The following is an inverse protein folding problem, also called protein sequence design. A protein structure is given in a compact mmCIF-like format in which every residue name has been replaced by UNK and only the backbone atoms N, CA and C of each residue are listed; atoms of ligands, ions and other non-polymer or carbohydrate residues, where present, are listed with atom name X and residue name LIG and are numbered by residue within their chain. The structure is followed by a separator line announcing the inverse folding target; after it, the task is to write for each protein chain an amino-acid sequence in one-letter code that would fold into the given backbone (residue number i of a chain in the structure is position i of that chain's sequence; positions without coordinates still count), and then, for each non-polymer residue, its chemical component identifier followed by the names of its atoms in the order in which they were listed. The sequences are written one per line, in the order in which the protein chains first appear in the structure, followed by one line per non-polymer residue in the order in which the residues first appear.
data_IF_593896729248
#
_entry.id   IF_593896729248
#
_cell.length_a   1.000
_cell.length_b   1.000
_cell.length_c   1.000
_cell.angle_alpha   90.00
_cell.angle_beta   90.00
_cell.angle_gamma   90.00
#
_symmetry.space_group_name_H-M   'P 1'
#
loop_
_entity.id
_entity.type
_entity.pdbx_description
1 polymer ?
#
# COMPACT_ATOMS: atom_id res chain seq x y z
N UNK A 1 -5.35 -11.48 -30.42
CA UNK A 1 -5.99 -12.25 -28.98
C UNK A 1 -5.49 -12.21 -28.10
N UNK A 2 -4.24 -12.06 -27.63
CA UNK A 2 -3.25 -12.26 -26.20
C UNK A 2 -3.43 -11.17 -25.87
N UNK A 3 -3.26 -9.86 -26.17
CA UNK A 3 -3.54 -8.48 -25.71
C UNK A 3 -4.75 -8.53 -24.23
N UNK A 4 -5.80 -8.72 -24.81
CA UNK A 4 -7.44 -8.75 -24.09
C UNK A 4 -7.24 -9.51 -22.73
N UNK A 5 -6.30 -10.53 -22.92
CA UNK A 5 -6.02 -11.41 -21.63
C UNK A 5 -5.54 -11.25 -20.64
N UNK A 6 -4.70 -10.79 -20.76
CA UNK A 6 -3.39 -9.80 -20.32
C UNK A 6 -4.10 -8.68 -19.11
N UNK A 7 -4.79 -7.43 -19.92
CA UNK A 7 -6.02 -6.89 -19.34
C UNK A 7 -7.14 -7.74 -18.42
N UNK A 8 -7.28 -8.22 -18.93
CA UNK A 8 -8.40 -9.13 -18.18
C UNK A 8 -7.47 -9.86 -16.83
N UNK A 9 -7.03 -10.36 -16.52
CA UNK A 9 -6.14 -10.51 -15.49
C UNK A 9 -5.77 -10.04 -14.23
N UNK A 10 -5.45 -8.65 -15.09
CA UNK A 10 -4.71 -7.29 -14.27
C UNK A 10 -5.97 -6.91 -13.66
N UNK A 11 -7.25 -6.92 -14.50
CA UNK A 11 -8.36 -6.39 -13.53
C UNK A 11 -8.68 -6.93 -12.42
N UNK A 12 -8.33 -8.43 -12.52
CA UNK A 12 -9.04 -9.33 -11.66
C UNK A 12 -7.74 -9.05 -10.41
N UNK A 13 -6.62 -8.67 -10.24
CA UNK A 13 -6.04 -8.87 -9.18
C UNK A 13 -6.24 -7.14 -8.22
N UNK A 14 -7.35 -6.66 -8.91
CA UNK A 14 -7.78 -5.89 -7.46
C UNK A 14 -8.94 -6.64 -6.92
N UNK A 15 -9.59 -7.48 -7.42
CA UNK A 15 -9.96 -8.24 -6.60
C UNK A 15 -9.39 -9.41 -5.57
N UNK A 16 -7.74 -9.17 -5.69
CA UNK A 16 -7.04 -9.97 -4.56
C UNK A 16 -7.48 -9.86 -2.97
N UNK A 17 -7.43 -10.99 -2.21
CA UNK A 17 -7.57 -11.15 -0.78
C UNK A 17 -6.79 -10.19 -0.71
N UNK A 18 -7.13 -9.58 0.61
CA UNK A 18 -6.57 -8.61 1.60
C UNK A 18 -5.92 -7.02 1.07
N UNK A 19 -6.58 -6.79 0.10
CA UNK A 19 -6.34 -5.50 -0.72
C UNK A 19 -7.44 -4.44 -0.56
N UNK A 20 -8.17 -4.87 0.88
CA UNK A 20 -9.28 -4.25 1.48
C UNK A 20 -10.25 -3.44 1.06
N UNK A 21 -9.97 -3.34 -0.39
CA UNK A 21 -10.80 -2.34 -1.28
C UNK A 21 -12.83 -3.36 -1.17
N UNK A 22 -12.51 -4.95 -1.29
CA UNK A 22 -13.77 -4.85 -1.15
C UNK A 22 -14.83 -4.60 -0.20
N UNK A 23 -14.00 -4.91 1.11
CA UNK A 23 -14.97 -3.98 2.30
C UNK A 23 -15.92 -3.03 2.21
N UNK A 24 -14.93 -1.98 1.29
CA UNK A 24 -15.75 -0.22 1.20
C UNK A 24 -16.12 -0.57 0.28
N UNK A 25 -16.65 -1.01 -1.28
CA UNK A 25 -17.39 -1.22 -2.29
C UNK A 25 -18.87 -2.57 -1.46
N UNK A 26 -18.67 -3.00 -1.05
CA UNK A 26 -19.85 -3.81 0.17
C UNK A 26 -20.67 -2.67 0.96
N UNK A 27 -19.74 -1.72 1.23
CA UNK A 27 -20.41 -0.81 2.26
C UNK A 27 -21.07 0.18 1.52
N UNK A 28 -20.19 0.57 0.43
CA UNK A 28 -20.50 1.86 -0.19
C UNK A 28 -21.89 1.39 -0.85
N UNK A 29 -22.22 0.13 -1.56
CA UNK A 29 -23.20 -1.01 -2.12
C UNK A 29 -24.19 -0.72 -0.82
N UNK A 30 -23.92 -1.20 0.45
CA UNK A 30 -24.87 -1.12 1.29
C UNK A 30 -25.09 0.42 2.12
N UNK A 31 -24.67 1.10 1.95
CA UNK A 31 -25.31 2.67 1.94
C UNK A 31 -26.20 3.00 0.81
N UNK A 32 -25.98 2.22 -0.61
CA UNK A 32 -26.84 2.97 -1.37
C UNK A 32 -28.56 2.07 -0.98
N UNK A 33 -28.08 1.09 -1.06
CA UNK A 33 -29.27 0.02 -0.09
C UNK A 33 -29.92 0.86 0.68
N UNK A 34 -29.36 0.95 2.23
CA UNK A 34 -29.92 1.93 3.10
C UNK A 34 -30.68 3.21 2.71
N UNK A 35 -30.17 4.02 1.40
CA UNK A 35 -30.42 5.43 1.19
C UNK A 35 -31.47 5.00 0.47
N UNK A 36 -32.02 4.28 -0.39
CA UNK A 36 -33.14 3.47 -1.18
C UNK A 36 -34.15 3.23 0.08
N UNK A 37 -33.96 1.99 0.77
CA UNK A 37 -34.69 2.06 1.88
C UNK A 37 -35.72 3.24 2.50
N UNK A 38 -33.99 4.28 3.45
CA UNK A 38 -35.23 5.66 3.87
C UNK A 38 -35.88 6.50 3.40
N UNK A 39 -35.14 6.67 1.74
CA UNK A 39 -36.26 6.75 0.75
C UNK A 39 -37.76 6.47 0.37
N UNK A 40 -37.65 5.07 0.71
CA UNK A 40 -39.00 4.40 0.55
C UNK A 40 -39.85 4.44 1.50
N UNK A 41 -39.27 4.68 2.71
CA UNK A 41 -40.23 4.79 4.45
C UNK A 41 -40.35 6.34 4.45
N UNK A 42 -39.37 7.43 4.00
CA UNK A 42 -39.51 8.69 4.51
C UNK A 42 -40.99 9.15 3.71
N UNK A 43 -40.75 8.88 2.11
CA UNK A 43 -42.10 8.83 1.19
C UNK A 43 -43.31 7.39 1.01
N UNK A 44 -43.49 7.17 2.04
CA UNK A 44 -44.01 5.91 2.68
C UNK A 44 -44.59 5.05 1.37
N UNK A 45 -43.53 4.52 0.31
CA UNK A 45 -43.52 4.22 -0.67
C UNK A 45 -43.89 4.89 -2.11
N UNK A 46 -44.25 6.00 -2.19
CA UNK A 46 -44.55 6.48 -3.37
C UNK A 46 -43.83 6.71 -4.60
N UNK A 47 -42.52 7.57 -3.70
CA UNK A 47 -41.83 7.79 -5.04
C UNK A 47 -41.02 6.92 -5.44
N UNK A 48 -40.76 5.39 -5.02
CA UNK A 48 -40.18 4.28 -5.17
C UNK A 48 -41.58 3.78 -6.56
N UNK A 49 -42.65 3.95 -5.54
CA UNK A 49 -43.60 3.27 -6.49
C UNK A 49 -43.89 4.10 -7.96
N UNK A 50 -43.66 5.26 -8.24
CA UNK A 50 -43.95 5.88 -9.17
C UNK A 50 -43.02 6.06 -9.79
N UNK A 51 -41.71 5.57 -9.59
CA UNK A 51 -40.80 5.71 -10.19
C UNK A 51 -40.56 4.50 -10.89
N UNK A 52 -41.51 3.11 -10.28
CA UNK A 52 -41.47 1.83 -10.85
C UNK A 52 -42.40 1.91 -11.73
N UNK A 53 -44.02 2.07 -11.36
CA UNK A 53 -44.91 2.25 -12.35
C UNK A 53 -44.49 3.17 -13.65
N UNK A 54 -43.92 4.08 -13.97
CA UNK A 54 -43.34 4.96 -14.99
C UNK A 54 -42.26 4.20 -15.74
N UNK A 55 -41.47 3.35 -14.97
CA UNK A 55 -40.18 2.51 -16.09
C UNK A 55 -40.64 1.02 -16.42
N UNK A 56 -41.87 0.86 -15.51
CA UNK A 56 -43.09 -0.28 -16.20
C UNK A 56 -43.87 -0.15 -17.82
N UNK A 57 -44.04 1.12 -17.33
CA UNK A 57 -45.02 1.44 -18.36
C UNK A 57 -43.97 1.92 -19.86
N UNK A 58 -43.19 2.19 -19.64
CA UNK A 58 -42.29 2.62 -20.50
C UNK A 58 -41.52 1.33 -21.50
N UNK A 59 -41.61 0.46 -20.61
CA UNK A 59 -41.30 -1.07 -20.88
C UNK A 59 -41.95 -1.38 -21.54
N UNK A 60 -43.23 -1.64 -20.85
CA UNK A 60 -44.38 -1.94 -21.75
C UNK A 60 -45.26 -1.42 -23.38
N UNK A 61 -44.57 0.13 -23.46
CA UNK A 61 -45.11 0.89 -24.34
C UNK A 61 -43.93 0.62 -25.40
N UNK A 62 -42.74 -0.11 -25.23
CA UNK A 62 -41.66 -0.58 -26.06
C UNK A 62 -41.54 -1.42 -26.35
N UNK A 63 -42.45 -2.77 -25.82
CA UNK A 63 -42.30 -4.15 -26.27
C UNK A 63 -43.43 -4.55 -26.35
N UNK A 64 -45.24 -3.84 -25.95
CA UNK A 64 -46.04 -4.50 -26.36
C UNK A 64 -46.85 -5.79 -25.94
N UNK A 65 -46.50 -6.96 -25.35
CA UNK A 65 -46.77 -7.66 -24.19
C UNK A 65 -46.65 -8.76 -23.51
N UNK A 66 -46.81 -8.82 -22.52
CA UNK A 66 -46.25 -9.90 -21.30
C UNK A 66 -45.66 -9.98 -20.11
N UNK A 67 -46.27 -10.46 -19.29
CA UNK A 67 -45.34 -10.48 -17.71
C UNK A 67 -44.12 -10.96 -17.56
N UNK A 68 -43.75 -11.96 -18.58
CA UNK A 68 -42.69 -12.92 -18.12
C UNK A 68 -41.53 -12.10 -19.11
N UNK A 69 -42.14 -11.26 -19.68
CA UNK A 69 -40.91 -10.58 -20.86
C UNK A 69 -40.66 -9.41 -19.77
N UNK A 70 -40.60 -8.48 -18.91
CA UNK A 70 -40.88 -7.66 -18.28
C UNK A 70 -40.15 -7.99 -17.42
N UNK A 71 -39.99 -9.34 -16.59
CA UNK A 71 -39.08 -10.11 -15.76
C UNK A 71 -37.93 -10.13 -16.43
N UNK A 72 -38.03 -10.85 -17.25
CA UNK A 72 -36.75 -11.26 -18.75
C UNK A 72 -35.58 -9.82 -18.54
N UNK A 73 -36.43 -8.67 -18.71
CA UNK A 73 -35.83 -7.29 -19.03
C UNK A 73 -35.06 -6.58 -17.92
N UNK A 74 -36.04 -6.79 -16.71
CA UNK A 74 -35.66 -6.53 -15.61
C UNK A 74 -34.60 -7.24 -14.89
N UNK A 75 -34.59 -8.78 -14.93
CA UNK A 75 -33.38 -9.09 -14.40
C UNK A 75 -32.09 -8.86 -15.05
N UNK A 76 -31.79 -8.59 -16.98
CA UNK A 76 -31.16 -8.26 -18.15
C UNK A 76 -30.66 -6.82 -17.22
N UNK A 77 -31.25 -5.48 -17.08
CA UNK A 77 -31.18 -4.36 -16.78
C UNK A 77 -30.80 -4.55 -15.20
N UNK A 78 -30.89 -5.16 -13.91
CA UNK A 78 -30.32 -5.70 -13.00
C UNK A 78 -28.54 -6.42 -12.76
N UNK A 79 -28.52 -7.59 -13.65
CA UNK A 79 -27.14 -7.59 -13.89
C UNK A 79 -26.43 -6.37 -14.75
N UNK A 80 -27.13 -5.78 -15.57
CA UNK A 80 -26.33 -4.80 -16.58
C UNK A 80 -26.08 -3.94 -15.79
N UNK A 81 -26.91 -3.11 -14.39
CA UNK A 81 -26.36 -1.93 -13.70
C UNK A 81 -25.27 -2.53 -12.88
N UNK A 82 -25.24 -3.89 -12.00
CA UNK A 82 -24.01 -4.58 -11.62
C UNK A 82 -22.93 -3.96 -12.67
N UNK A 83 -23.41 -4.37 -13.73
CA UNK A 83 -21.80 -4.30 -14.92
C UNK A 83 -21.28 -2.96 -14.64
N UNK A 84 -22.36 -1.87 -14.76
CA UNK A 84 -22.44 -0.32 -14.93
C UNK A 84 -21.48 0.31 -13.59
N UNK A 85 -22.10 -0.42 -12.41
CA UNK A 85 -21.20 0.19 -11.44
C UNK A 85 -20.28 -0.58 -11.15
N UNK A 86 -19.70 -1.78 -11.62
CA UNK A 86 -18.33 -2.54 -11.56
C UNK A 86 -17.25 -1.70 -11.92
N UNK A 87 -17.94 -1.23 -13.36
CA UNK A 87 -16.70 -0.84 -14.56
C UNK A 87 -16.64 0.26 -14.12
N UNK A 88 -17.84 1.20 -13.65
CA UNK A 88 -17.50 2.66 -13.40
C UNK A 88 -16.49 2.89 -11.96
N UNK A 89 -17.04 1.83 -10.81
CA UNK A 89 -15.74 2.27 -9.56
C UNK A 89 -14.40 1.78 -10.09
N UNK A 90 -14.14 1.08 -11.29
CA UNK A 90 -12.69 0.50 -11.40
C UNK A 90 -12.19 2.02 -12.61
N UNK A 91 -12.97 2.44 -13.27
CA UNK A 91 -12.62 3.21 -14.05
C UNK A 91 -12.56 4.81 -12.79
N UNK A 92 -12.88 5.11 -11.60
CA UNK A 92 -12.61 6.04 -10.69
C UNK A 92 -11.37 5.46 -10.07
N UNK A 93 -11.34 4.34 -9.52
CA UNK A 93 -10.03 3.73 -8.95
C UNK A 93 -8.55 3.92 -9.83
N UNK A 94 -8.82 3.44 -11.19
CA UNK A 94 -7.46 3.78 -12.34
C UNK A 94 -7.05 5.35 -12.30
N UNK A 95 -8.34 6.03 -12.80
CA UNK A 95 -7.79 7.68 -12.75
C UNK A 95 -7.64 7.76 -10.96
N UNK A 96 -7.42 8.02 -10.12
CA UNK A 96 -6.86 8.00 -9.16
C UNK A 96 -5.34 7.25 -9.15
N UNK A 97 -4.96 6.46 -9.20
CA UNK A 97 -3.78 5.65 -9.13
C UNK A 97 -3.22 6.59 -9.95
N UNK A 98 -3.79 6.60 -11.81
CA UNK A 98 -2.90 7.15 -12.81
C UNK A 98 -1.94 8.65 -12.32
N UNK A 99 -2.74 9.55 -11.01
CA UNK A 99 -2.74 10.64 -10.64
C UNK A 99 -1.41 10.57 -9.67
N UNK A 100 -1.58 9.90 -8.78
CA UNK A 100 -0.36 9.44 -7.89
C UNK A 100 0.92 8.54 -8.64
N UNK A 101 0.75 7.71 -9.10
CA UNK A 101 1.79 6.55 -9.80
C UNK A 101 1.69 6.63 -11.30
N UNK A 102 2.44 7.76 -11.91
CA UNK A 102 2.40 7.59 -13.23
C UNK A 102 3.26 6.62 -13.85
N UNK A 103 3.02 5.53 -15.01
CA UNK A 103 3.60 4.64 -15.63
C UNK A 103 4.24 3.31 -14.44
N UNK A 104 3.43 3.45 -13.26
CA UNK A 104 3.96 1.86 -12.52
C UNK A 104 2.44 1.31 -12.05
N UNK A 105 1.36 1.69 -12.42
CA UNK A 105 -0.21 1.09 -12.23
C UNK A 105 -0.19 -0.35 -12.10
N UNK A 106 0.20 -1.03 -12.69
CA UNK A 106 0.84 -2.60 -12.85
C UNK A 106 1.46 -3.16 -11.49
N UNK A 107 2.49 -2.42 -10.68
CA UNK A 107 3.45 -2.81 -9.97
C UNK A 107 2.75 -1.99 -8.57
N UNK A 108 1.91 -1.01 -8.85
CA UNK A 108 1.07 -0.51 -7.52
C UNK A 108 0.70 -1.65 -7.03
N UNK A 109 -0.10 -2.83 -7.24
CA UNK A 109 -1.10 -3.57 -6.57
C UNK A 109 -0.48 -4.73 -5.73
N UNK A 110 0.56 -5.01 -6.67
CA UNK A 110 2.03 -6.01 -6.53
C UNK A 110 2.88 -5.30 -5.16
N UNK A 111 3.05 -4.01 -5.21
CA UNK A 111 4.12 -3.45 -3.89
C UNK A 111 3.04 -2.95 -2.68
N UNK A 112 1.48 -2.61 -3.07
CA UNK A 112 0.17 -2.59 -1.89
C UNK A 112 0.36 -3.62 -1.30
N UNK A 113 0.63 -5.41 -2.24
CA UNK A 113 -0.15 -6.07 -1.39
C UNK A 113 1.05 -6.68 -0.62
N UNK A 114 2.48 -6.67 -1.24
CA UNK A 114 3.64 -6.59 -1.00
C UNK A 114 4.14 -6.25 0.80
N UNK A 115 3.65 -4.84 0.74
CA UNK A 115 3.37 -3.85 1.73
C UNK A 115 2.49 -4.79 2.92
N UNK A 116 1.29 -4.76 2.46
CA UNK A 116 0.37 -5.68 3.38
C UNK A 116 0.92 -6.63 3.77
N UNK A 117 1.47 -7.53 3.40
CA UNK A 117 1.97 -8.74 4.43
C UNK A 117 3.25 -8.91 4.28
N UNK A 118 3.95 -7.78 4.62
CA UNK A 118 5.03 -7.55 5.41
C UNK A 118 4.30 -6.99 7.06
N UNK A 119 3.81 -6.29 6.81
CA UNK A 119 2.74 -5.41 7.82
C UNK A 119 2.37 -6.07 8.50
N UNK A 120 1.73 -7.73 7.93
CA UNK A 120 1.26 -8.60 8.95
C UNK A 120 1.95 -9.59 9.29
N UNK A 121 3.44 -9.92 9.09
CA UNK A 121 4.50 -10.62 9.34
C UNK A 121 5.08 -10.56 10.73
N UNK A 122 5.49 -11.66 11.45
CA UNK A 122 5.77 -11.75 12.57
C UNK A 122 6.65 -10.69 13.09
N UNK A 123 6.35 -10.25 14.45
CA UNK A 123 7.08 -9.32 15.45
C UNK A 123 8.42 -10.29 15.83
N UNK A 124 9.15 -9.57 14.76
CA UNK A 124 10.80 -10.16 15.34
C UNK A 124 11.81 -9.02 15.75
N UNK A 125 12.25 -9.42 17.65
CA UNK A 125 13.12 -8.80 17.67
C UNK A 125 14.58 -9.25 17.63
N UNK A 126 15.37 -9.04 17.20
CA UNK A 126 16.82 -9.50 17.00
C UNK A 126 17.85 -8.58 17.54
N UNK A 127 19.10 -9.19 18.14
CA UNK A 127 20.11 -8.80 19.21
C UNK A 127 21.13 -9.25 18.96
N UNK A 128 22.51 -7.89 18.90
CA UNK A 128 23.24 -8.61 18.31
C UNK A 128 24.22 -7.19 18.07
N UNK A 129 25.50 -7.56 17.19
CA UNK A 129 26.28 -6.25 16.56
C UNK A 129 26.98 -6.53 15.48
N UNK A 130 27.89 -5.68 15.15
CA UNK A 130 28.50 -5.81 13.86
C UNK A 130 27.70 -6.30 12.74
N UNK A 131 28.69 -6.46 11.57
CA UNK A 131 27.99 -6.92 10.48
C UNK A 131 27.23 -8.05 10.04
N UNK A 132 27.39 -8.65 11.15
CA UNK A 132 26.57 -10.60 10.54
C UNK A 132 25.00 -10.11 11.36
N UNK A 133 24.55 -8.92 12.07
CA UNK A 133 23.18 -8.53 12.99
C UNK A 133 22.73 -7.71 11.57
N UNK A 134 23.41 -6.81 10.61
CA UNK A 134 22.83 -6.03 9.47
C UNK A 134 22.58 -6.73 8.08
N UNK A 135 23.31 -7.50 8.26
CA UNK A 135 22.85 -8.95 6.83
C UNK A 135 22.01 -9.38 7.28
N UNK A 136 21.77 -10.09 8.33
CA UNK A 136 20.30 -10.70 8.63
C UNK A 136 19.61 -10.24 8.86
N UNK A 137 19.34 -8.71 9.34
CA UNK A 137 18.65 -7.46 9.01
C UNK A 137 18.10 -7.57 7.59
N UNK A 138 19.03 -7.25 6.11
CA UNK A 138 18.08 -7.01 5.23
C UNK A 138 17.77 -8.05 4.67
N UNK A 139 18.32 -9.51 5.17
CA UNK A 139 17.42 -10.97 4.23
C UNK A 139 15.98 -10.42 5.31
N UNK A 140 15.50 -10.39 6.40
CA UNK A 140 14.58 -10.44 7.37
C UNK A 140 13.63 -9.19 6.66
N UNK A 141 14.07 -8.42 6.31
CA UNK A 141 13.33 -7.07 5.75
C UNK A 141 11.94 -7.67 4.41
N UNK A 142 12.62 -8.94 3.63
CA UNK A 142 12.01 -9.16 3.17
C UNK A 142 10.40 -9.96 3.34
N UNK A 143 10.51 -10.40 4.61
CA UNK A 143 9.62 -11.38 5.34
C UNK A 143 8.44 -10.82 6.10
N UNK A 144 9.16 -9.88 7.13
CA UNK A 144 8.39 -8.73 8.13
C UNK A 144 8.65 -7.38 7.76
N UNK A 145 7.77 -6.51 8.03
CA UNK A 145 7.71 -4.55 8.51
C UNK A 145 8.11 -4.96 10.21
N UNK A 146 7.95 -5.71 10.30
CA UNK A 146 7.66 -5.86 12.12
C UNK A 146 8.82 -6.08 12.89
N UNK A 147 10.40 -5.52 12.56
CA UNK A 147 12.07 -5.89 13.10
C UNK A 147 11.89 -4.65 14.06
N UNK A 148 12.23 -5.42 15.33
CA UNK A 148 13.13 -4.25 16.49
C UNK A 148 14.72 -5.40 16.27
N UNK A 149 15.56 -4.20 16.45
CA UNK A 149 17.47 -4.61 16.29
C UNK A 149 17.78 -3.96 17.62
N UNK A 150 18.21 -4.51 18.83
CA UNK A 150 19.08 -4.07 19.90
C UNK A 150 20.32 -4.44 19.73
N UNK A 151 20.88 -3.19 18.92
CA UNK A 151 22.09 -2.71 18.79
C UNK A 151 23.24 -2.64 19.84
N UNK A 152 23.96 -3.52 20.23
CA UNK A 152 25.30 -3.45 21.14
C UNK A 152 26.09 -2.22 20.43
N UNK A 153 26.63 -1.56 21.05
CA UNK A 153 27.41 0.11 20.99
C UNK A 153 28.85 -0.09 21.63
N UNK A 154 29.25 -1.64 21.06
CA UNK A 154 30.84 -1.74 21.60
C UNK A 154 32.02 -1.92 20.58
N UNK A 155 31.49 -1.22 19.78
CA UNK A 155 32.67 -1.33 18.37
C UNK A 155 33.59 0.25 18.88
N UNK A 156 34.81 -0.16 18.87
CA UNK A 156 35.87 0.92 19.12
C UNK A 156 36.94 0.59 18.34
N UNK A 157 36.52 0.19 17.31
CA UNK A 157 37.40 0.67 15.61
C UNK A 157 37.32 2.14 14.92
N UNK A 158 38.21 2.19 14.27
CA UNK A 158 38.19 3.33 12.85
C UNK A 158 37.89 4.80 13.40
N UNK A 159 36.41 5.34 12.37
CA UNK A 159 36.27 6.22 12.52
C UNK A 159 34.93 6.27 13.73
N UNK A 160 34.21 5.37 14.33
CA UNK A 160 34.22 5.00 15.44
C UNK A 160 34.16 5.59 16.93
N UNK A 161 35.77 4.39 17.05
CA UNK A 161 36.05 4.77 17.88
C UNK A 161 37.04 6.08 17.99
N UNK A 162 37.34 6.92 16.98
CA UNK A 162 37.62 8.56 17.06
C UNK A 162 36.76 9.13 17.65
N UNK A 163 35.84 9.40 17.51
CA UNK A 163 34.42 9.93 17.63
C UNK A 163 33.78 9.89 18.73
N UNK A 164 34.11 8.03 19.72
CA UNK A 164 33.84 8.67 20.99
C UNK A 164 35.14 8.61 21.70
N UNK A 165 36.64 9.22 21.28
CA UNK A 165 37.64 9.64 21.69
C UNK A 165 37.63 11.18 21.72
N UNK A 166 36.92 11.52 20.97
CA UNK A 166 36.95 12.93 20.40
C UNK A 166 35.60 13.76 20.53
N UNK A 167 34.60 12.88 21.06
CA UNK A 167 33.15 13.75 21.16
C UNK A 167 32.75 13.10 22.22
N UNK A 168 33.15 12.17 23.03
CA UNK A 168 32.71 11.38 24.03
C UNK A 168 30.97 10.75 24.14
N UNK A 169 30.90 10.39 22.62
CA UNK A 169 29.53 9.79 21.70
C UNK A 169 29.69 8.14 22.18
N UNK A 170 28.64 8.00 21.90
CA UNK A 170 28.11 6.37 22.23
C UNK A 170 28.65 5.61 20.45
N UNK A 171 29.47 4.74 20.15
CA UNK A 171 30.07 4.46 18.90
C UNK A 171 29.02 4.44 17.85
N UNK A 172 29.07 4.85 16.72
CA UNK A 172 27.84 4.83 15.87
C UNK A 172 27.81 3.98 14.88
N UNK A 173 28.61 3.29 14.38
CA UNK A 173 28.82 1.92 13.35
C UNK A 173 28.32 1.05 13.06
N UNK A 174 27.82 -0.03 14.72
CA UNK A 174 27.00 -0.58 14.31
C UNK A 174 25.42 -0.42 14.09
N UNK A 175 24.95 0.46 14.62
CA UNK A 175 24.00 1.17 14.58
C UNK A 175 23.30 1.87 13.29
N UNK A 176 24.54 2.57 12.37
CA UNK A 176 24.92 2.83 11.24
C UNK A 176 24.16 1.51 9.93
N UNK A 177 25.17 0.59 10.04
CA UNK A 177 25.35 -0.96 9.54
C UNK A 177 23.44 -1.19 9.61
N UNK A 178 22.93 -0.97 10.57
CA UNK A 178 21.65 -1.76 10.74
C UNK A 178 20.35 -0.74 10.22
N UNK A 179 20.97 0.63 10.43
CA UNK A 179 20.11 1.49 9.67
C UNK A 179 20.33 1.67 7.81
N UNK A 180 21.61 1.67 7.63
CA UNK A 180 21.31 1.51 5.82
C UNK A 180 20.62 -0.17 5.91
N UNK A 181 20.47 -1.08 6.51
CA UNK A 181 19.95 -2.61 6.47
C UNK A 181 18.98 -2.31 6.26
N UNK A 182 18.35 -1.52 7.28
CA UNK A 182 16.73 -1.62 7.38
C UNK A 182 16.20 -0.31 6.32
N UNK A 183 16.69 0.55 5.62
CA UNK A 183 16.38 1.31 4.74
C UNK A 183 15.82 0.83 3.32
N UNK A 184 14.47 1.84 3.00
CA UNK A 184 13.57 1.06 1.57
C UNK A 184 14.53 1.76 0.44
N UNK A 185 15.39 2.62 0.41
CA UNK A 185 16.25 2.85 -0.49
C UNK A 185 17.30 2.26 -0.50
N UNK A 186 18.09 1.01 -0.14
CA UNK A 186 19.49 0.62 0.03
C UNK A 186 20.54 0.94 0.21
N UNK A 187 20.74 1.00 -1.41
CA UNK A 187 21.52 1.47 -2.76
C UNK A 187 21.82 2.83 -2.20
N UNK A 188 20.64 4.13 -2.18
CA UNK A 188 21.51 5.49 -1.93
C UNK A 188 21.79 5.55 -0.85
N UNK A 189 21.35 4.79 0.38
CA UNK A 189 21.41 4.88 1.75
C UNK A 189 22.87 4.58 2.17
N UNK A 190 23.14 3.47 1.52
CA UNK A 190 24.27 2.72 1.76
C UNK A 190 25.72 3.53 0.99
N UNK A 191 25.63 3.93 -0.43
CA UNK A 191 26.65 5.02 -0.83
C UNK A 191 26.51 6.41 0.19
N UNK A 192 25.59 6.83 0.61
CA UNK A 192 25.62 7.88 1.54
C UNK A 192 25.90 8.03 3.04
N UNK A 193 25.65 6.84 3.57
CA UNK A 193 26.61 6.32 4.76
C UNK A 193 27.54 5.73 4.79
N UNK A 194 27.99 5.00 3.48
CA UNK A 194 29.43 4.54 3.67
C UNK A 194 30.24 5.39 3.01
N UNK A 195 29.91 7.18 2.52
CA UNK A 195 30.77 7.44 2.14
C UNK A 195 32.08 7.57 3.08
N UNK A 196 32.95 7.66 2.64
CA UNK A 196 34.31 7.91 3.78
C UNK A 196 34.99 8.89 2.81
N UNK A 197 35.23 9.94 3.65
CA UNK A 197 35.98 11.21 3.29
C UNK A 197 37.39 11.19 2.95
N UNK A 198 38.23 10.99 1.85
CA UNK A 198 39.68 10.76 1.60
C UNK A 198 40.76 11.66 2.03
N UNK A 199 40.23 13.22 2.46
CA UNK A 199 41.40 14.01 2.46
C UNK A 199 40.67 14.82 3.25
N UNK A 200 41.52 15.80 4.12
CA UNK A 200 41.21 17.19 4.61
C UNK A 200 40.84 16.30 6.39
N UNK A 201 40.63 17.36 6.95
CA UNK A 201 40.19 17.47 8.83
C UNK A 201 39.19 16.06 8.83
N UNK A 202 38.17 15.74 8.13
CA UNK A 202 37.54 14.75 8.18
C UNK A 202 38.14 13.26 7.77
N UNK A 203 39.74 13.28 7.61
CA UNK A 203 40.19 12.35 6.51
C UNK A 203 39.91 11.18 7.37
N UNK A 204 39.47 9.73 6.44
CA UNK A 204 38.71 8.43 6.99
C UNK A 204 37.86 8.63 8.28
N UNK A 205 36.79 9.54 8.40
CA UNK A 205 35.41 9.20 8.95
C UNK A 205 34.47 9.10 7.88
N UNK A 206 33.50 8.50 8.25
CA UNK A 206 32.35 8.06 7.59
C UNK A 206 31.40 9.06 7.56
N UNK A 207 30.53 9.64 7.06
CA UNK A 207 29.35 10.83 6.46
C UNK A 207 28.39 10.12 7.49
N UNK A 208 28.00 9.16 7.41
CA UNK A 208 27.15 8.12 8.54
C UNK A 208 27.73 8.47 9.76
N UNK A 209 29.07 8.19 10.28
CA UNK A 209 28.98 7.88 11.59
C UNK A 209 28.90 9.41 11.93
N UNK A 210 29.53 10.74 11.37
CA UNK A 210 29.28 11.87 11.70
C UNK A 210 27.62 12.60 11.67
N UNK A 211 26.77 12.17 10.69
CA UNK A 211 25.77 12.59 11.14
C UNK A 211 24.89 12.06 12.30
N UNK A 212 25.41 10.62 12.49
CA UNK A 212 24.69 9.97 13.65
C UNK A 212 25.05 10.40 15.08
N UNK A 213 26.80 10.60 14.75
CA UNK A 213 27.20 11.65 16.27
C UNK A 213 26.62 13.16 16.41
N UNK A 214 26.51 14.00 15.16
CA UNK A 214 25.85 15.29 15.60
C UNK A 214 24.36 14.94 16.01
N UNK A 215 23.11 13.98 15.41
CA UNK A 215 22.17 13.30 15.83
C UNK A 215 22.21 13.38 17.49
N UNK A 216 23.28 12.51 18.16
CA UNK A 216 23.46 12.28 19.49
C UNK A 216 23.64 13.25 20.23
N UNK A 217 24.37 14.13 19.71
CA UNK A 217 24.77 15.51 20.31
C UNK A 217 24.06 16.18 20.71
N UNK A 218 23.21 16.48 19.55
CA UNK A 218 22.35 17.41 19.39
C UNK A 218 20.22 17.05 20.44
N UNK A 219 20.38 15.99 20.07
CA UNK A 219 18.98 15.34 20.77
C UNK A 219 19.31 14.46 21.66
#
# INVERSE_FOLDING_TARGET
MKKNRKKFSETLKWLYPNLGVKRYFLLAVFGIFLMALGLAVLSHGDILSYLETHFREAIYFLTGRTKLFVIILGILTFFGGIVVICFGFKKMLTSVINVLLPGNEDKVVDVIYARRQLKRGPKIVVIGGGTGLSTLLRGLKAYTSNLTAIVTVGDDGGSSGRLRRELGVLPPGDVRNCLVALAEKEDVMEDLFSYRFKNGTFEGHSLGNLFLAGLAERF
#
